data_IF_819586552489
#
_entry.id   IF_819586552489
#
_cell.length_a   1.000
_cell.length_b   1.000
_cell.length_c   1.000
_cell.angle_alpha   90.00
_cell.angle_beta   90.00
_cell.angle_gamma   90.00
#
_symmetry.space_group_name_H-M   'P 1'
#
loop_
_entity.id
_entity.type
_entity.pdbx_description
1 polymer ?
#
# COMPACT_ATOMS: atom_id res chain seq x y z
N UNK A 1 29.32 -17.35 14.33
CA UNK A 1 28.34 -16.68 13.71
C UNK A 1 27.17 -16.15 15.10
N UNK A 2 27.52 -14.69 15.27
CA UNK A 2 26.40 -14.20 16.09
C UNK A 2 24.66 -14.56 15.88
N UNK A 3 24.24 -14.36 17.18
CA UNK A 3 22.85 -14.68 17.15
C UNK A 3 21.88 -13.72 16.20
N UNK A 4 22.15 -12.81 16.56
CA UNK A 4 21.87 -11.57 15.62
C UNK A 4 21.75 -11.88 14.00
N UNK A 5 22.89 -12.48 13.43
CA UNK A 5 22.76 -12.92 11.95
C UNK A 5 21.76 -13.92 11.55
N UNK A 6 21.54 -15.11 12.57
CA UNK A 6 20.39 -15.64 12.66
C UNK A 6 18.95 -15.38 12.79
N UNK A 7 18.79 -14.17 13.69
CA UNK A 7 17.56 -13.80 13.78
C UNK A 7 16.81 -12.76 12.49
N UNK A 8 17.90 -12.18 11.98
CA UNK A 8 17.87 -11.23 10.38
C UNK A 8 17.25 -12.26 9.45
N UNK A 9 17.81 -13.83 9.62
CA UNK A 9 17.46 -14.46 8.47
C UNK A 9 16.23 -15.23 8.52
N UNK A 10 15.58 -14.59 9.75
CA UNK A 10 13.80 -15.43 10.04
C UNK A 10 13.04 -13.87 9.69
N UNK A 11 13.50 -12.16 9.34
CA UNK A 11 12.60 -11.45 9.11
C UNK A 11 12.56 -11.29 7.19
N UNK A 12 11.17 -10.81 7.19
CA UNK A 12 11.18 -10.51 5.59
C UNK A 12 12.04 -9.20 5.52
N UNK A 13 12.52 -8.88 4.27
CA UNK A 13 13.09 -7.88 3.70
C UNK A 13 13.15 -7.60 1.59
N UNK A 14 12.90 -6.07 1.76
CA UNK A 14 12.77 -6.02 0.44
C UNK A 14 14.63 -6.15 0.00
N UNK A 15 14.72 -7.23 -1.20
CA UNK A 15 16.01 -7.51 -1.55
C UNK A 15 16.17 -7.19 -2.95
N UNK A 16 15.36 -6.66 -3.42
CA UNK A 16 15.32 -5.79 -5.05
C UNK A 16 14.18 -4.74 -4.90
N UNK A 17 13.90 -3.80 -5.75
CA UNK A 17 13.76 -2.56 -5.86
C UNK A 17 13.81 -2.25 -7.18
N UNK A 18 12.64 -2.07 -8.12
CA UNK A 18 12.51 -1.79 -9.20
C UNK A 18 11.20 -0.59 -9.68
N UNK A 19 11.62 0.32 -10.31
CA UNK A 19 10.54 1.66 -10.27
C UNK A 19 10.87 1.44 -11.63
N UNK A 20 9.35 2.04 -12.79
CA UNK A 20 9.36 2.43 -13.86
C UNK A 20 8.42 3.58 -13.99
N UNK A 21 8.79 5.05 -14.56
CA UNK A 21 7.78 6.11 -14.78
C UNK A 21 7.27 6.14 -13.51
N UNK A 22 7.81 6.33 -12.02
CA UNK A 22 7.02 6.34 -10.72
C UNK A 22 8.00 7.93 -10.47
N UNK A 23 6.88 9.09 -10.42
CA UNK A 23 7.42 10.29 -9.57
C UNK A 23 8.58 10.90 -10.13
N UNK A 24 9.76 11.17 -9.71
CA UNK A 24 11.02 11.66 -10.69
C UNK A 24 11.86 10.51 -11.12
N UNK A 25 11.51 9.14 -11.02
CA UNK A 25 12.22 8.49 -11.34
C UNK A 25 11.69 7.61 -12.59
N UNK A 26 12.49 8.18 -13.83
CA UNK A 26 11.88 7.67 -15.15
C UNK A 26 12.14 6.06 -15.16
N UNK A 27 13.84 5.40 -14.23
CA UNK A 27 13.55 4.14 -14.00
C UNK A 27 14.62 4.05 -12.48
N UNK A 28 14.56 3.30 -12.21
CA UNK A 28 15.29 3.03 -10.71
C UNK A 28 15.59 1.23 -10.49
N UNK A 29 16.87 1.02 -10.44
CA UNK A 29 17.12 -0.77 -9.83
C UNK A 29 17.69 -0.37 -8.95
N UNK A 30 17.69 -0.98 -7.42
CA UNK A 30 18.16 -1.22 -6.12
C UNK A 30 18.15 -2.30 -5.53
N UNK A 31 18.89 -2.75 -5.66
CA UNK A 31 19.86 -4.15 -4.16
C UNK A 31 19.84 -3.85 -3.26
N UNK A 32 19.30 -4.52 -2.47
CA UNK A 32 18.91 -4.44 -0.91
C UNK A 32 19.81 -5.59 -0.29
N UNK A 33 20.40 -5.44 1.24
CA UNK A 33 20.92 -6.32 2.34
C UNK A 33 19.60 -6.25 3.49
N UNK A 34 19.28 -7.15 4.02
CA UNK A 34 18.85 -7.14 5.11
C UNK A 34 19.49 -5.77 5.93
N UNK A 35 18.71 -5.29 6.95
CA UNK A 35 18.91 -4.80 7.81
C UNK A 35 18.29 -3.36 7.40
N UNK A 36 19.08 -2.15 8.48
CA UNK A 36 19.09 -0.69 8.40
C UNK A 36 19.40 -0.17 7.12
N UNK A 37 18.26 0.35 6.58
CA UNK A 37 18.73 1.66 4.66
C UNK A 37 18.34 2.98 5.10
N UNK A 38 19.72 3.14 4.58
CA UNK A 38 19.34 5.20 5.02
C UNK A 38 19.58 5.44 3.27
N UNK A 39 18.45 6.22 3.38
CA UNK A 39 18.85 6.79 1.98
C UNK A 39 19.22 8.32 2.44
N UNK A 40 20.35 8.66 2.03
CA UNK A 40 20.90 10.44 1.85
C UNK A 40 20.87 11.15 0.52
N UNK A 41 21.18 12.39 0.88
CA UNK A 41 21.35 12.65 -0.70
C UNK A 41 20.77 14.58 -0.30
N UNK A 42 20.69 15.21 -1.28
CA UNK A 42 19.88 16.56 -1.25
C UNK A 42 18.23 16.55 -1.36
N UNK A 43 17.43 17.66 -0.62
CA UNK A 43 16.21 17.60 -0.72
C UNK A 43 16.09 17.87 -2.31
N UNK A 44 14.81 17.16 -2.76
CA UNK A 44 14.39 16.89 -4.05
C UNK A 44 14.69 15.70 -4.90
N UNK A 45 15.77 15.28 -4.18
CA UNK A 45 16.44 14.40 -5.03
C UNK A 45 15.66 13.08 -5.13
N UNK A 46 14.30 12.93 -4.37
CA UNK A 46 13.29 11.57 -4.60
C UNK A 46 13.25 10.89 -3.30
N UNK A 47 14.42 10.82 -2.24
CA UNK A 47 14.27 9.96 -1.52
C UNK A 47 12.80 9.95 -0.95
N UNK A 48 11.80 10.65 -0.52
CA UNK A 48 10.69 10.65 0.17
C UNK A 48 9.55 9.77 -1.49
N UNK A 49 9.94 10.09 -2.25
CA UNK A 49 9.31 8.88 -3.59
C UNK A 49 9.65 7.66 -3.47
N UNK A 50 10.65 7.20 -2.71
CA UNK A 50 11.13 5.73 -2.89
C UNK A 50 10.48 5.44 -1.93
N UNK A 51 10.37 6.12 -0.51
CA UNK A 51 9.25 5.69 0.65
C UNK A 51 8.01 5.19 0.33
N UNK A 52 7.69 6.45 -0.61
CA UNK A 52 6.10 6.54 -1.41
C UNK A 52 5.94 4.87 -2.16
N UNK A 53 7.36 4.99 -2.90
CA UNK A 53 7.01 3.75 -3.43
C UNK A 53 6.87 2.42 -2.70
N UNK A 54 7.86 2.22 -2.11
CA UNK A 54 7.83 1.50 -0.88
C UNK A 54 6.18 1.35 -0.11
N UNK A 55 5.60 2.30 0.43
CA UNK A 55 4.12 2.39 1.17
C UNK A 55 3.28 2.06 -0.21
N UNK A 56 3.49 1.92 -1.52
CA UNK A 56 2.50 1.18 -2.54
C UNK A 56 2.93 -0.22 -2.39
N UNK A 57 3.69 -1.28 -1.83
CA UNK A 57 3.63 -2.52 -1.62
C UNK A 57 2.83 -3.07 -0.34
N UNK A 58 1.93 -2.50 -0.08
CA UNK A 58 1.01 -2.88 0.47
C UNK A 58 -0.41 -2.32 0.03
N UNK A 59 -1.80 -2.75 0.82
CA UNK A 59 -3.31 -2.15 0.23
C UNK A 59 -3.43 -0.76 0.56
N UNK A 60 -4.19 -0.18 -0.11
CA UNK A 60 -4.70 1.60 -0.54
C UNK A 60 -3.41 2.50 -1.32
N UNK A 61 -3.79 3.44 -1.16
CA UNK A 61 -3.33 4.48 -1.69
C UNK A 61 -1.50 4.77 -0.85
N UNK A 62 -0.91 4.12 -0.57
CA UNK A 62 0.39 4.58 0.45
C UNK A 62 0.56 5.64 1.20
N UNK A 63 1.90 6.01 0.87
CA UNK A 63 1.95 7.31 2.55
C UNK A 63 1.49 8.45 1.82
N UNK A 64 0.98 8.97 0.48
CA UNK A 64 0.69 10.80 0.30
C UNK A 64 -0.74 10.54 0.34
N UNK A 65 -1.02 8.95 -0.21
CA UNK A 65 -2.49 9.05 -1.32
C UNK A 65 -3.13 9.73 -1.98
N UNK A 66 -2.42 10.00 -3.07
CA UNK A 66 -2.67 10.56 -4.27
C UNK A 66 -3.35 9.65 -5.17
N UNK A 67 -4.11 10.12 -6.11
CA UNK A 67 -4.58 9.12 -7.05
C UNK A 67 -3.07 9.00 -7.15
N UNK A 68 -3.96 7.32 -8.14
CA UNK A 68 -2.50 7.04 -8.81
C UNK A 68 -2.07 7.28 -10.44
N UNK A 69 -3.33 7.88 -10.70
CA UNK A 69 -2.44 8.98 -12.48
C UNK A 69 -1.76 9.89 -11.89
N UNK A 70 -1.75 10.50 -10.66
CA UNK A 70 -0.66 11.55 -10.54
C UNK A 70 0.87 10.65 -9.73
N UNK A 71 0.84 9.85 -9.39
CA UNK A 71 2.14 8.97 -9.21
C UNK A 71 2.69 8.65 -9.97
N UNK A 72 2.12 8.77 -11.66
CA UNK A 72 2.63 8.37 -12.55
C UNK A 72 3.92 9.69 -13.24
N UNK A 73 5.27 9.38 -13.24
CA UNK A 73 6.23 10.46 -14.01
C UNK A 73 5.85 11.50 -15.06
N UNK A 74 5.67 12.85 -14.48
CA UNK A 74 5.35 13.85 -15.52
C UNK A 74 6.55 13.65 -16.72
N UNK A 75 5.95 13.71 -17.90
CA UNK A 75 6.48 13.33 -19.38
C UNK A 75 6.49 11.93 -19.56
N UNK A 76 6.03 11.10 -18.60
CA UNK A 76 5.51 9.78 -18.99
C UNK A 76 4.34 9.58 -19.59
N UNK A 77 3.86 7.68 -20.19
CA UNK A 77 2.93 7.50 -20.94
C UNK A 77 1.58 7.57 -19.68
N UNK A 78 1.19 8.43 -18.35
CA UNK A 78 0.43 8.06 -17.61
C UNK A 78 0.52 7.12 -17.17
N UNK A 79 1.65 6.41 -17.24
CA UNK A 79 1.45 4.41 -16.45
C UNK A 79 2.95 4.89 -15.40
N UNK A 80 2.56 3.86 -14.43
CA UNK A 80 3.61 3.46 -13.68
C UNK A 80 3.98 1.86 -13.51
N UNK A 81 5.19 1.45 -12.84
CA UNK A 81 5.39 0.28 -12.06
C UNK A 81 6.00 0.32 -11.37
N UNK A 82 6.26 -0.95 -10.15
CA UNK A 82 6.86 -0.53 -9.16
C UNK A 82 7.29 -2.61 -9.02
N UNK A 83 7.96 -3.04 -8.91
CA UNK A 83 8.64 -4.61 -8.79
C UNK A 83 9.41 -4.40 -7.54
N UNK A 84 9.13 -5.43 -6.84
CA UNK A 84 9.92 -5.77 -5.59
C UNK A 84 10.22 -7.43 -5.30
N UNK A 85 11.43 -7.34 -5.41
CA UNK A 85 12.00 -9.24 -4.43
C UNK A 85 12.05 -9.17 -3.32
N UNK A 86 11.04 -9.73 -2.63
CA UNK A 86 11.32 -10.08 -0.85
C UNK A 86 11.83 -11.16 -0.80
N UNK A 87 12.88 -11.48 0.10
CA UNK A 87 13.01 -12.76 0.56
C UNK A 87 12.33 -12.73 2.26
N UNK A 88 12.07 -13.52 2.35
CA UNK A 88 11.11 -13.85 4.12
C UNK A 88 11.62 -15.22 4.44
N UNK A 89 10.90 -15.60 5.61
CA UNK A 89 10.72 -16.75 5.88
C UNK A 89 10.37 -18.60 5.43
N UNK A 90 9.52 -17.86 4.34
CA UNK A 90 8.56 -18.93 3.57
C UNK A 90 9.19 -19.31 1.98
N UNK A 91 10.19 -18.35 1.33
CA UNK A 91 11.21 -18.07 0.61
C UNK A 91 11.36 -16.58 -0.13
N UNK A 92 11.95 -16.65 -1.55
CA UNK A 92 11.42 -15.67 -2.00
C UNK A 92 10.18 -15.42 -2.70
N UNK A 93 9.66 -13.96 -2.51
CA UNK A 93 8.27 -13.70 -4.02
C UNK A 93 8.78 -12.37 -4.82
N UNK A 94 7.87 -11.77 -5.35
CA UNK A 94 8.42 -10.90 -6.11
C UNK A 94 6.86 -10.40 -6.34
N UNK A 95 6.80 -9.07 -5.91
CA UNK A 95 5.29 -8.28 -6.36
C UNK A 95 5.51 -7.09 -7.05
N UNK A 96 4.67 -7.43 -8.26
CA UNK A 96 4.51 -6.39 -9.33
C UNK A 96 3.58 -5.20 -8.98
N UNK A 97 3.41 -4.10 -9.04
CA UNK A 97 2.11 -3.30 -8.96
C UNK A 97 2.14 -2.09 -9.44
N UNK A 98 1.19 -1.96 -10.41
CA UNK A 98 0.80 -0.32 -10.90
C UNK A 98 -0.13 -0.15 -11.82
N UNK A 99 0.04 0.75 -13.18
CA UNK A 99 -1.19 1.69 -13.33
C UNK A 99 -0.54 1.25 -15.13
N UNK A 100 -1.63 0.64 -15.92
CA UNK A 100 -1.22 1.04 -17.61
C UNK A 100 -1.07 2.74 -17.71
N UNK A 101 -0.24 2.54 -18.58
CA UNK A 101 0.05 4.11 -19.36
C UNK A 101 -0.48 3.63 -20.60
N UNK A 102 -1.01 5.30 -22.01
CA UNK A 102 -0.66 5.37 -23.19
C UNK A 102 -2.86 5.08 -22.95
N UNK A 103 -2.82 5.01 -24.22
CA UNK A 103 -4.21 5.07 -24.64
C UNK A 103 -5.35 4.56 -23.61
N UNK A 104 -4.73 3.62 -22.43
CA UNK A 104 -5.58 3.39 -21.32
C UNK A 104 -5.18 3.98 -19.74
N UNK A 105 -4.17 4.76 -19.98
CA UNK A 105 -3.80 5.60 -18.84
C UNK A 105 -4.76 5.70 -17.43
N UNK A 106 -4.63 4.71 -16.66
CA UNK A 106 -5.49 5.05 -15.78
C UNK A 106 -6.80 4.19 -15.39
N UNK A 107 -7.20 3.51 -16.63
CA UNK A 107 -8.12 2.34 -16.96
C UNK A 107 -8.15 1.33 -16.39
N UNK A 108 -8.79 0.93 -15.75
CA UNK A 108 -8.41 -0.83 -15.09
C UNK A 108 -7.86 -0.15 -13.53
N UNK A 109 -7.55 0.68 -13.42
CA UNK A 109 -6.89 1.10 -11.89
C UNK A 109 -5.74 0.30 -11.17
N UNK A 110 -5.74 0.44 -10.37
CA UNK A 110 -4.07 -0.36 -9.60
C UNK A 110 -4.19 -1.90 -10.01
N UNK A 111 -3.33 -2.39 -10.64
CA UNK A 111 -2.90 -3.78 -10.91
C UNK A 111 -1.92 -4.41 -10.25
N UNK A 112 -2.28 -5.46 -9.55
CA UNK A 112 -1.07 -6.40 -8.76
C UNK A 112 -0.49 -7.92 -9.07
N UNK A 113 0.62 -8.24 -9.16
CA UNK A 113 1.46 -9.36 -9.84
C UNK A 113 1.66 -10.29 -8.23
N UNK A 114 1.58 -11.37 -8.08
CA UNK A 114 2.82 -12.43 -7.68
C UNK A 114 3.19 -13.31 -8.11
N UNK A 115 4.59 -12.94 -8.26
CA UNK A 115 5.48 -14.07 -8.96
C UNK A 115 5.06 -14.29 -10.61
N UNK A 116 4.63 -13.34 -10.69
CA UNK A 116 4.28 -12.84 -11.89
C UNK A 116 2.77 -13.03 -12.52
N UNK A 117 1.68 -14.28 -11.76
CA UNK A 117 0.37 -13.82 -11.67
C UNK A 117 0.12 -12.96 -11.59
N UNK A 118 -1.45 -12.65 -11.77
CA UNK A 118 -2.24 -11.59 -11.47
C UNK A 118 -2.90 -12.00 -10.00
N UNK A 119 -2.50 -10.70 -9.22
CA UNK A 119 -3.27 -11.41 -7.58
C UNK A 119 -5.02 -11.02 -7.89
N UNK A 120 -5.66 -11.51 -7.00
CA UNK A 120 -7.11 -10.77 -6.55
C UNK A 120 -8.02 -10.15 -6.13
N UNK A 121 -6.82 -9.34 -5.54
CA UNK A 121 -6.82 -8.49 -4.41
C UNK A 121 -5.59 -7.61 -4.33
N UNK A 122 -5.29 -6.82 -4.04
CA UNK A 122 -4.23 -6.11 -3.33
C UNK A 122 -3.90 -6.49 -1.94
N UNK A 123 -4.99 -7.24 -1.32
CA UNK A 123 -5.01 -7.51 0.21
C UNK A 123 -3.63 -8.97 0.05
N UNK A 124 -3.92 -9.62 -1.31
CA UNK A 124 -3.28 -10.36 -1.43
C UNK A 124 -1.45 -10.35 -0.82
N UNK A 125 -0.94 -9.35 -1.45
CA UNK A 125 0.16 -8.47 -0.98
C UNK A 125 0.75 -8.53 0.35
N UNK A 126 -0.46 -8.30 1.42
CA UNK A 126 -0.41 -8.66 3.19
C UNK A 126 0.63 -10.39 4.02
N UNK A 127 0.18 -10.68 3.00
CA UNK A 127 0.28 -12.43 2.92
C UNK A 127 2.02 -12.01 3.06
N UNK A 128 2.80 -11.67 2.49
CA UNK A 128 4.45 -11.95 1.73
C UNK A 128 5.15 -10.35 2.32
N UNK A 129 4.09 -8.98 2.49
CA UNK A 129 5.47 -7.63 3.39
C UNK A 129 4.23 -7.18 3.77
N UNK A 130 4.08 -6.76 4.87
CA UNK A 130 3.31 -5.76 5.80
C UNK A 130 4.32 -4.19 6.15
N UNK A 131 3.78 -3.31 5.55
CA UNK A 131 5.22 -2.07 5.99
C UNK A 131 3.46 -1.26 6.75
N UNK A 132 4.89 -1.03 8.10
CA UNK A 132 3.95 0.68 8.22
C UNK A 132 5.23 1.87 8.14
N UNK A 133 4.55 2.80 8.35
CA UNK A 133 5.73 4.47 8.23
C UNK A 133 5.41 5.35 9.09
N UNK A 134 6.19 5.60 9.41
CA UNK A 134 6.46 7.03 10.47
C UNK A 134 6.51 8.41 9.44
N UNK A 135 6.10 9.29 9.67
CA UNK A 135 6.92 10.65 8.88
C UNK A 135 6.50 11.80 9.57
N UNK A 136 7.29 13.01 9.46
CA UNK A 136 7.43 14.31 10.12
C UNK A 136 5.76 14.92 10.02
N UNK A 137 5.06 14.31 9.28
CA UNK A 137 3.84 14.74 8.73
C UNK A 137 2.78 14.28 9.75
N UNK A 138 3.16 13.57 10.52
CA UNK A 138 2.06 12.41 11.44
C UNK A 138 2.21 13.11 12.83
N UNK A 139 3.50 14.54 13.01
CA UNK A 139 3.13 15.28 13.85
C UNK A 139 1.68 15.72 14.18
N UNK A 140 0.61 16.10 13.00
CA UNK A 140 -0.58 16.46 13.01
C UNK A 140 -1.58 15.19 13.61
N UNK A 141 -1.44 13.71 14.01
CA UNK A 141 -1.84 12.97 14.33
C UNK A 141 -2.99 13.06 15.19
N UNK A 142 -1.61 13.49 16.59
CA UNK A 142 -2.63 13.56 17.45
C UNK A 142 -3.52 14.98 17.66
N UNK A 143 -3.41 16.18 17.36
CA UNK A 143 -4.21 17.21 16.90
C UNK A 143 -5.10 17.32 16.30
N UNK A 144 -4.85 16.56 15.50
CA UNK A 144 -6.26 16.45 14.17
C UNK A 144 -7.24 16.05 14.13
N UNK A 145 -7.85 15.58 13.29
CA UNK A 145 -9.28 14.30 13.38
C UNK A 145 -9.04 13.64 13.69
N UNK A 146 -9.77 12.85 14.66
CA UNK A 146 -10.13 11.21 14.59
C UNK A 146 -10.06 10.32 13.89
N UNK A 147 -10.33 10.72 12.38
CA UNK A 147 -10.32 9.89 11.11
C UNK A 147 -8.82 9.85 11.22
N UNK A 148 -7.80 10.40 11.40
CA UNK A 148 -6.26 10.52 10.62
C UNK A 148 -5.73 9.30 11.75
N UNK A 149 -6.10 9.55 13.17
CA UNK A 149 -5.92 8.53 14.07
C UNK A 149 -6.53 7.30 13.94
N UNK A 150 -7.54 6.89 13.28
CA UNK A 150 -8.61 5.51 13.48
C UNK A 150 -7.55 4.84 11.69
N UNK A 151 -7.25 6.08 11.15
CA UNK A 151 -6.48 4.97 9.47
C UNK A 151 -5.25 5.20 10.29
N UNK A 152 -4.19 5.30 10.94
CA UNK A 152 -3.22 5.04 11.44
C UNK A 152 -3.37 3.96 12.22
N UNK A 153 -4.36 3.85 13.16
CA UNK A 153 -4.63 2.52 13.67
C UNK A 153 -5.00 1.35 12.66
N UNK A 154 -5.57 1.26 12.17
CA UNK A 154 -6.34 0.28 10.66
C UNK A 154 -4.79 -0.20 10.46
N UNK A 155 -4.19 0.74 9.56
CA UNK A 155 -2.75 0.67 9.17
C UNK A 155 -1.82 -0.19 10.40
N UNK A 156 -2.01 -0.45 11.27
CA UNK A 156 -1.01 -0.95 12.43
C UNK A 156 -1.76 -2.32 12.78
N UNK A 157 -3.35 -2.60 12.78
CA UNK A 157 -4.06 -3.71 12.66
C UNK A 157 -3.81 -4.45 11.73
N UNK A 158 -3.86 -3.87 10.47
CA UNK A 158 -3.48 -4.85 9.22
C UNK A 158 -1.61 -5.23 9.41
N UNK A 159 -1.11 -4.46 10.07
CA UNK A 159 0.00 -5.13 10.34
C UNK A 159 0.04 -6.88 10.59
N UNK A 160 -0.70 -6.69 11.69
CA UNK A 160 -0.59 -7.34 12.30
C UNK A 160 -2.09 -8.99 12.22
N UNK A 161 -3.13 -8.18 11.67
CA UNK A 161 -3.91 -9.31 11.17
C UNK A 161 -4.19 -8.99 9.55
N UNK A 162 -4.36 -8.89 8.55
CA UNK A 162 -4.56 -9.16 7.29
C UNK A 162 -5.57 -8.95 7.29
N UNK A 163 -6.46 -9.79 7.56
CA UNK A 163 -7.71 -9.79 7.28
C UNK A 163 -8.45 -8.45 8.00
N UNK A 164 -7.75 -7.35 8.59
CA UNK A 164 -8.39 -5.96 8.77
C UNK A 164 -8.91 -5.49 7.92
N UNK A 165 -8.28 -5.52 7.09
CA UNK A 165 -8.56 -4.63 5.49
C UNK A 165 -10.26 -4.94 5.28
N UNK A 166 -10.78 -5.74 5.11
CA UNK A 166 -11.85 -6.71 4.57
C UNK A 166 -12.75 -6.55 5.51
N UNK A 167 -13.11 -6.71 6.33
CA UNK A 167 -13.78 -6.47 7.62
C UNK A 167 -13.76 -4.89 8.16
N UNK A 168 -13.29 -3.71 7.87
CA UNK A 168 -13.49 -2.81 7.83
C UNK A 168 -14.33 -1.94 6.45
N UNK A 169 -13.54 -2.22 5.54
CA UNK A 169 -14.23 -2.07 4.24
C UNK A 169 -16.11 -2.65 4.74
N UNK A 170 -16.23 -3.60 4.96
CA UNK A 170 -17.44 -4.52 5.08
C UNK A 170 -17.90 -3.51 5.81
N UNK A 171 -18.02 -2.98 6.93
CA UNK A 171 -18.25 -2.22 7.85
C UNK A 171 -18.65 -0.74 7.32
N UNK A 172 -18.00 -0.45 6.66
CA UNK A 172 -17.68 1.08 5.85
C UNK A 172 -19.16 1.38 4.65
N UNK A 173 -19.09 0.07 4.17
CA UNK A 173 -20.06 -0.12 3.14
C UNK A 173 -21.20 -0.27 3.93
N UNK A 174 -21.85 -0.84 4.91
CA UNK A 174 -22.81 -1.21 5.95
C UNK A 174 -23.15 0.11 6.63
N UNK A 175 -22.38 1.33 6.81
CA UNK A 175 -22.55 2.07 8.20
C UNK A 175 -23.41 3.36 6.62
N UNK A 176 -22.74 3.32 5.13
CA UNK A 176 -22.72 3.99 3.95
C UNK A 176 -24.53 3.49 3.74
N UNK A 177 -24.72 2.55 3.55
CA UNK A 177 -25.68 1.65 3.16
C UNK A 177 -27.03 2.44 4.73
N UNK A 178 -26.62 1.78 5.84
CA UNK A 178 -27.51 2.51 6.92
C UNK A 178 -27.89 4.07 6.92
N UNK A 179 -26.82 4.81 6.79
CA UNK A 179 -27.03 6.27 6.72
C UNK A 179 -27.86 6.55 5.28
N UNK A 180 -27.89 6.15 4.42
CA UNK A 180 -28.67 6.21 2.96
C UNK A 180 -30.10 5.94 3.38
N UNK A 181 -30.31 4.53 4.24
CA UNK A 181 -31.73 4.63 4.15
C UNK A 181 -32.58 5.34 5.61
N UNK A 182 -31.80 5.51 6.23
CA UNK A 182 -32.08 6.38 7.08
C UNK A 182 -32.01 8.20 6.43
N UNK A 183 -31.55 8.80 5.94
CA UNK A 183 -31.52 9.79 4.71
C UNK A 183 -33.38 9.50 3.95
N UNK A 184 -33.32 8.81 3.41
CA UNK A 184 -34.83 7.98 2.81
C UNK A 184 -36.14 7.33 3.76
N UNK A 185 -35.82 7.91 4.94
CA UNK A 185 -36.81 7.75 5.81
C UNK A 185 -37.35 6.48 5.84
N UNK A 186 -36.49 5.27 5.28
CA UNK A 186 -36.59 4.06 5.20
C UNK A 186 -37.08 3.55 6.51
N UNK A 187 -37.94 2.71 6.82
CA UNK A 187 -38.63 1.99 8.60
C UNK A 187 -38.45 0.86 8.63
N UNK A 188 -37.95 0.20 7.27
CA UNK A 188 -38.16 -1.31 7.12
C UNK A 188 -37.05 -2.01 7.68
N UNK A 189 -37.16 -2.90 8.49
CA UNK A 189 -36.22 -3.56 9.22
C UNK A 189 -35.13 -4.69 8.29
N UNK A 190 -35.96 -5.45 7.20
CA UNK A 190 -35.74 -6.42 6.36
C UNK A 190 -34.58 -5.38 5.31
N UNK A 191 -34.39 -4.15 5.12
CA UNK A 191 -33.55 -3.52 4.12
C UNK A 191 -32.07 -3.37 5.73
N UNK A 192 -32.32 -3.04 6.68
CA UNK A 192 -31.12 -2.95 7.69
C UNK A 192 -30.79 -3.87 7.97
N UNK A 193 -31.43 -5.32 7.94
CA UNK A 193 -30.57 -6.42 7.92
C UNK A 193 -30.12 -6.90 7.28
N UNK A 194 -30.18 -6.55 5.57
CA UNK A 194 -30.24 -6.84 4.45
C UNK A 194 -28.18 -6.72 3.81
N UNK A 195 -28.30 -5.22 4.56
CA UNK A 195 -27.07 -4.22 4.70
C UNK A 195 -26.28 -4.39 5.45
N UNK A 196 -26.26 -5.07 6.75
CA UNK A 196 -25.65 -5.46 8.09
C UNK A 196 -24.58 -6.66 7.83
N UNK A 197 -24.96 -7.60 7.25
CA UNK A 197 -24.25 -8.78 7.24
C UNK A 197 -23.06 -8.88 6.89
#
# INVERSE_FOLDING_TARGET
MTEDTKQLRQQSYISKLTLTNFRNYAGLSLELGPGAVVLSGDNGAGKTNLLEAISLLTPGRGLRRAPYADVAREGGDGGFALHARIEGPEGQVEIGTGISGGDGAGEGGRRVRINGAPAKSAEDMLEWLRVVWLTPAMDGLFPGPAADRRRFLDRLVLAIDPGHGQRALDYEKAMRGRNRLLTEGSRDSGWFDAIET
#
